data_IF_768021830926
#
_entry.id   IF_768021830926
#
_cell.length_a   1.000
_cell.length_b   1.000
_cell.length_c   1.000
_cell.angle_alpha   90.00
_cell.angle_beta   90.00
_cell.angle_gamma   90.00
#
_symmetry.space_group_name_H-M   'P 1'
#
loop_
_entity.id
_entity.type
_entity.pdbx_description
1 polymer ?
#
# COMPACT_ATOMS: atom_id res chain seq x y z
N UNK A 1 -10.08 25.49 3.18
CA UNK A 1 -10.68 24.50 2.57
C UNK A 1 -9.65 24.60 1.79
N UNK A 2 -9.25 23.00 1.21
CA UNK A 2 -8.35 22.62 -0.25
C UNK A 2 -8.65 23.75 -1.52
N UNK A 3 -7.95 24.25 -2.31
CA UNK A 3 -8.28 24.47 -3.47
C UNK A 3 -8.49 23.09 -4.52
N UNK A 4 -9.07 23.54 -5.75
CA UNK A 4 -9.34 22.25 -6.78
C UNK A 4 -7.98 21.88 -7.23
N UNK A 5 -7.12 22.49 -6.88
CA UNK A 5 -5.80 22.33 -7.81
C UNK A 5 -5.05 21.64 -6.59
N UNK A 6 -5.20 21.85 -5.09
CA UNK A 6 -4.41 21.08 -4.24
C UNK A 6 -4.87 19.78 -3.94
N UNK A 7 -6.11 19.50 -3.97
CA UNK A 7 -6.89 18.22 -4.28
C UNK A 7 -6.32 17.63 -4.95
N UNK A 8 -6.77 17.96 -5.95
CA UNK A 8 -5.94 17.33 -6.99
C UNK A 8 -4.61 16.20 -7.00
N UNK A 9 -3.97 17.31 -6.78
CA UNK A 9 -2.51 16.78 -6.31
C UNK A 9 -2.00 15.74 -5.38
N UNK A 10 -3.41 16.21 -4.18
CA UNK A 10 -2.89 14.96 -3.23
C UNK A 10 -3.84 13.68 -3.37
N UNK A 11 -4.42 14.13 -4.11
CA UNK A 11 -5.88 13.00 -5.30
C UNK A 11 -4.40 11.93 -5.92
N UNK A 12 -3.69 12.83 -7.18
CA UNK A 12 -2.77 11.94 -7.34
C UNK A 12 -1.81 11.31 -6.95
N UNK A 13 -1.18 11.75 -5.54
CA UNK A 13 -0.44 11.64 -5.15
C UNK A 13 -0.74 10.23 -4.04
N UNK A 14 -1.71 10.20 -3.95
CA UNK A 14 -2.78 9.16 -2.88
C UNK A 14 -2.70 7.98 -3.79
N UNK A 15 -3.25 7.78 -5.03
CA UNK A 15 -3.42 7.16 -6.00
C UNK A 15 -1.88 6.41 -6.66
N UNK A 16 -0.91 6.91 -7.07
CA UNK A 16 0.27 6.84 -7.57
C UNK A 16 0.93 5.25 -6.80
N UNK A 17 0.87 5.13 -5.51
CA UNK A 17 1.60 3.79 -5.11
C UNK A 17 0.64 2.76 -5.59
N UNK A 18 -0.76 2.82 -5.81
CA UNK A 18 -1.26 1.71 -6.17
C UNK A 18 -1.18 1.29 -7.62
N UNK A 19 -1.05 2.41 -8.19
CA UNK A 19 -0.74 2.64 -10.26
C UNK A 19 0.59 1.93 -9.87
N UNK A 20 1.84 2.10 -9.55
CA UNK A 20 3.36 1.86 -9.41
C UNK A 20 3.42 0.32 -9.17
N UNK A 21 2.53 -0.32 -8.29
CA UNK A 21 2.28 -1.63 -7.67
C UNK A 21 1.48 -2.24 -8.77
N UNK A 22 0.91 -1.88 -8.89
CA UNK A 22 -0.01 -2.89 -9.80
C UNK A 22 1.17 -2.92 -11.34
N UNK A 23 1.43 -1.66 -12.14
CA UNK A 23 2.44 -1.48 -13.33
C UNK A 23 3.70 -2.76 -12.99
N UNK A 24 3.73 -2.80 -11.76
CA UNK A 24 5.29 -3.35 -11.82
C UNK A 24 4.59 -5.46 -11.27
N UNK A 25 3.87 -5.10 -10.58
CA UNK A 25 2.71 -6.60 -10.86
C UNK A 25 2.53 -6.60 -12.41
N UNK A 26 2.30 -6.06 -13.03
CA UNK A 26 1.64 -6.81 -14.99
C UNK A 26 2.77 -6.78 -15.27
N UNK A 27 3.84 -5.76 -15.28
CA UNK A 27 5.20 -6.39 -15.72
C UNK A 27 5.71 -7.57 -15.42
N UNK A 28 5.84 -8.07 -14.48
CA UNK A 28 6.24 -9.40 -13.75
C UNK A 28 5.60 -10.47 -14.27
N UNK A 29 4.16 -10.40 -14.38
CA UNK A 29 3.28 -10.96 -14.89
C UNK A 29 3.80 -11.67 -16.49
N UNK A 30 3.96 -10.71 -17.09
CA UNK A 30 4.15 -10.26 -18.53
C UNK A 30 5.22 -11.06 -19.40
N UNK A 31 6.58 -11.02 -17.95
CA UNK A 31 8.18 -11.56 -18.26
C UNK A 31 7.77 -13.00 -18.04
N UNK A 32 7.10 -13.70 -17.54
CA UNK A 32 7.08 -14.73 -16.58
C UNK A 32 7.71 -15.34 -15.60
N UNK A 33 8.14 -14.23 -14.60
CA UNK A 33 8.47 -14.27 -13.36
C UNK A 33 8.12 -15.39 -12.39
N UNK A 34 6.53 -14.82 -12.56
CA UNK A 34 5.60 -16.01 -11.82
C UNK A 34 5.57 -17.15 -12.19
N UNK A 35 6.59 -17.59 -13.53
CA UNK A 35 6.43 -19.27 -14.11
C UNK A 35 7.74 -19.65 -13.85
N UNK A 36 8.83 -18.70 -13.52
CA UNK A 36 10.35 -19.56 -13.12
C UNK A 36 10.03 -19.59 -11.69
N UNK A 37 10.14 -20.98 -10.80
CA UNK A 37 10.10 -21.28 -9.67
C UNK A 37 11.28 -21.09 -8.69
N UNK A 38 12.08 -20.02 -8.85
CA UNK A 38 13.27 -19.67 -8.67
C UNK A 38 12.32 -19.29 -6.37
N UNK A 39 12.35 -20.04 -5.92
CA UNK A 39 11.75 -20.27 -4.75
C UNK A 39 11.84 -19.05 -3.81
N UNK A 40 12.86 -17.66 -3.82
CA UNK A 40 13.02 -16.49 -3.18
C UNK A 40 12.28 -15.52 -3.62
N UNK A 41 12.21 -15.33 -5.23
CA UNK A 41 11.70 -14.33 -5.29
C UNK A 41 10.37 -14.51 -6.06
N UNK A 42 9.68 -15.72 -5.97
CA UNK A 42 8.16 -15.85 -5.65
C UNK A 42 7.40 -15.61 -4.82
N UNK A 43 8.41 -15.38 -3.54
CA UNK A 43 7.76 -15.20 -2.24
C UNK A 43 7.31 -13.83 -2.13
N UNK A 44 8.37 -12.79 -2.22
CA UNK A 44 8.24 -11.36 -2.14
C UNK A 44 7.09 -10.81 -3.26
N UNK A 45 6.68 -11.31 -4.48
CA UNK A 45 5.80 -10.93 -5.17
C UNK A 45 4.75 -11.65 -5.12
N UNK A 46 4.31 -12.74 -4.40
CA UNK A 46 3.07 -12.57 -3.50
C UNK A 46 2.87 -12.09 -2.37
N UNK A 47 3.90 -11.85 -1.78
CA UNK A 47 3.91 -10.80 -0.47
C UNK A 47 3.23 -9.44 -0.82
N UNK A 48 3.76 -8.57 -2.04
CA UNK A 48 3.37 -7.35 -2.79
C UNK A 48 1.56 -7.55 -3.05
N UNK A 49 1.64 -8.70 -3.83
CA UNK A 49 0.07 -9.06 -4.18
C UNK A 49 -1.29 -8.63 -3.44
N UNK A 50 -0.42 -9.11 -2.19
CA UNK A 50 -1.55 -9.60 -1.05
C UNK A 50 -1.71 -7.83 -0.78
N UNK A 51 -0.60 -6.92 -0.02
CA UNK A 51 -0.86 -5.57 -0.48
C UNK A 51 -1.80 -4.80 -1.34
N UNK A 52 -2.15 -5.25 -2.54
CA UNK A 52 -3.35 -4.75 -3.74
C UNK A 52 -4.40 -4.79 -3.19
N UNK A 53 -4.92 -5.09 -2.45
CA UNK A 53 -6.39 -5.05 -2.07
C UNK A 53 -6.45 -3.80 -0.95
N UNK A 54 -5.51 -4.11 0.40
CA UNK A 54 -5.04 -2.95 1.13
C UNK A 54 -4.77 -1.51 0.42
N UNK A 55 -3.86 -1.32 -0.73
CA UNK A 55 -3.56 -0.32 -1.25
C UNK A 55 -5.13 0.95 -1.76
N UNK A 56 -6.09 -0.38 -1.94
CA UNK A 56 -6.91 -0.29 -3.05
C UNK A 56 -7.95 0.57 -1.87
N UNK A 57 -8.05 -0.21 -0.74
CA UNK A 57 -9.05 0.33 0.44
C UNK A 57 -8.68 1.83 1.10
N UNK A 58 -7.54 1.22 1.38
CA UNK A 58 -6.26 2.40 1.89
C UNK A 58 -6.95 3.69 0.94
N UNK A 59 -6.74 3.36 -0.26
CA UNK A 59 -6.57 4.87 -1.50
C UNK A 59 -7.71 5.45 -1.57
N UNK A 60 -8.95 4.47 -1.52
CA UNK A 60 -10.84 4.64 -1.35
C UNK A 60 -11.12 5.72 0.07
N UNK A 61 -10.55 4.90 1.18
CA UNK A 61 -10.58 5.51 2.77
C UNK A 61 -10.35 7.13 2.74
N UNK A 62 -8.98 6.93 2.22
CA UNK A 62 -8.46 8.41 2.39
C UNK A 62 -8.84 9.80 1.52
N UNK A 63 -9.05 8.64 -0.21
CA UNK A 63 -9.96 9.75 -1.07
C UNK A 63 -11.38 10.09 -0.20
N UNK A 64 -12.23 9.42 0.47
CA UNK A 64 -13.54 9.94 0.91
C UNK A 64 -13.15 10.93 2.23
N UNK A 65 -12.16 10.68 3.00
CA UNK A 65 -11.91 11.23 3.78
C UNK A 65 -11.20 12.78 3.40
N UNK A 66 -10.40 12.78 2.82
CA UNK A 66 -9.72 14.28 2.22
C UNK A 66 -10.77 15.05 1.82
N UNK A 67 -12.15 15.19 1.79
CA UNK A 67 -13.07 16.20 1.03
C UNK A 67 -13.46 16.66 2.19
N UNK A 68 -13.43 18.37 2.28
CA UNK A 68 -13.75 19.48 3.09
C UNK A 68 -12.61 19.47 4.40
N UNK A 69 -10.92 18.83 4.04
CA UNK A 69 -10.54 19.74 5.07
C UNK A 69 -9.77 20.81 4.59
N UNK A 70 -9.13 21.35 5.50
CA UNK A 70 -7.85 22.11 5.40
C UNK A 70 -6.69 22.08 5.19
N UNK A 71 -5.64 22.73 4.68
CA UNK A 71 -4.63 22.48 4.11
C UNK A 71 -3.47 21.75 5.36
N UNK A 72 -3.57 22.15 6.17
CA UNK A 72 -2.42 21.72 7.66
C UNK A 72 -3.33 20.46 7.98
N UNK A 73 -4.42 20.19 7.52
CA UNK A 73 -5.06 18.49 8.34
C UNK A 73 -5.25 17.69 7.25
N UNK A 74 -5.00 18.19 5.44
CA UNK A 74 -3.98 17.44 4.55
C UNK A 74 -2.89 16.91 4.63
N UNK A 75 -1.93 17.82 4.99
CA UNK A 75 -0.43 17.82 5.39
C UNK A 75 -0.20 16.64 6.14
N UNK A 76 -0.73 16.61 7.47
CA UNK A 76 -0.57 15.90 8.28
C UNK A 76 -1.43 14.84 8.00
N UNK A 77 -2.63 14.12 7.25
CA UNK A 77 -2.89 13.27 7.00
C UNK A 77 -2.07 11.84 6.09
N UNK A 78 -1.12 13.39 4.91
CA UNK A 78 -0.22 12.88 4.21
C UNK A 78 1.06 11.94 5.00
N UNK A 79 1.21 12.42 6.43
CA UNK A 79 2.28 12.31 6.99
C UNK A 79 1.73 11.19 7.94
N UNK A 80 0.69 10.22 7.96
CA UNK A 80 0.08 9.96 8.87
C UNK A 80 -0.04 8.80 7.78
N UNK A 81 -0.30 8.93 6.70
CA UNK A 81 -0.54 7.96 5.87
C UNK A 81 0.22 6.07 5.65
N UNK A 82 1.44 6.51 5.92
CA UNK A 82 2.13 5.65 6.04
C UNK A 82 1.70 3.99 6.80
N UNK A 83 1.30 4.98 8.14
CA UNK A 83 0.39 4.00 9.66
C UNK A 83 -0.42 3.98 9.24
N UNK A 84 -0.89 4.78 9.06
CA UNK A 84 -2.85 4.21 8.43
C UNK A 84 -2.65 3.07 7.41
N UNK A 85 -2.03 3.03 6.52
CA UNK A 85 -1.72 1.84 5.44
C UNK A 85 -1.77 0.67 6.24
N UNK A 86 -0.55 0.32 7.23
CA UNK A 86 -0.12 -0.76 7.86
C UNK A 86 -1.98 -1.62 8.24
N UNK A 87 -2.82 -1.32 8.98
CA UNK A 87 -3.97 -2.16 9.01
C UNK A 87 -4.51 -2.73 8.17
N UNK A 88 -4.80 -1.46 6.80
CA UNK A 88 -5.35 -2.05 5.66
C UNK A 88 -4.33 -3.43 5.12
N UNK A 89 -3.11 -3.03 4.78
CA UNK A 89 -2.22 -4.13 4.67
C UNK A 89 -2.03 -5.59 5.34
N UNK A 90 -2.26 -5.26 6.94
CA UNK A 90 -2.54 -6.39 7.86
C UNK A 90 -3.73 -7.50 7.37
N UNK A 91 -4.74 -7.01 7.41
CA UNK A 91 -6.10 -7.40 7.30
C UNK A 91 -6.08 -8.64 6.00
N UNK A 92 -6.00 -8.71 4.90
CA UNK A 92 -5.68 -9.42 4.50
C UNK A 92 -4.68 -11.04 4.46
N UNK A 93 -3.86 -10.91 4.91
CA UNK A 93 -2.64 -11.32 6.40
C UNK A 93 -3.72 -12.46 6.82
N UNK A 94 -4.18 -11.61 7.45
CA UNK A 94 -4.81 -12.31 8.82
C UNK A 94 -6.09 -13.19 8.06
N UNK A 95 -6.92 -12.71 7.06
CA UNK A 95 -8.21 -13.44 6.90
C UNK A 95 -7.02 -14.90 6.08
N UNK A 96 -6.49 -14.68 5.37
CA UNK A 96 -5.76 -15.80 4.70
C UNK A 96 -5.05 -16.85 5.58
N UNK A 97 -4.44 -16.67 6.94
CA UNK A 97 -3.85 -17.20 8.12
C UNK A 97 -5.39 -18.18 8.58
N UNK A 98 -6.20 -16.84 9.00
CA UNK A 98 -7.43 -18.03 9.25
C UNK A 98 -8.46 -18.80 8.34
N UNK A 99 -8.18 -18.87 7.19
CA UNK A 99 -8.77 -19.66 6.05
C UNK A 99 -8.01 -21.05 6.30
N UNK A 100 -6.67 -20.72 5.88
CA UNK A 100 -5.63 -21.62 6.15
C UNK A 100 -6.05 -22.78 7.57
N UNK A 101 -6.15 -21.88 8.60
CA UNK A 101 -6.27 -22.77 9.74
C UNK A 101 -7.78 -23.64 9.90
N UNK A 102 -8.80 -23.02 9.09
CA UNK A 102 -10.02 -24.23 9.29
C UNK A 102 -10.11 -24.72 7.91
N UNK A 103 -9.08 -24.97 6.84
CA UNK A 103 -9.02 -25.67 5.74
C UNK A 103 -7.90 -26.62 6.45
N UNK A 104 -7.40 -26.66 7.80
CA UNK A 104 -6.83 -28.00 8.28
C UNK A 104 -5.33 -27.56 7.70
N UNK A 105 -4.78 -26.28 6.98
CA UNK A 105 -3.34 -26.35 6.51
C UNK A 105 -2.57 -25.70 7.24
N UNK A 106 -1.92 -26.27 8.85
CA UNK A 106 -1.30 -25.45 9.70
C UNK A 106 0.14 -25.04 9.36
N UNK A 107 0.28 -25.71 7.72
CA UNK A 107 1.83 -25.18 7.40
C UNK A 107 2.32 -24.19 6.36
N UNK A 108 0.94 -23.58 6.12
CA UNK A 108 0.70 -22.90 5.49
C UNK A 108 -0.09 -21.17 6.28
N UNK A 109 -0.72 -21.59 7.31
CA UNK A 109 -0.62 -20.82 8.26
C UNK A 109 0.45 -19.58 9.08
N UNK A 110 1.34 -20.44 9.00
CA UNK A 110 2.65 -19.33 9.28
C UNK A 110 2.69 -17.95 7.96
N UNK A 111 2.41 -17.91 7.27
CA UNK A 111 2.12 -17.03 6.31
C UNK A 111 1.44 -16.03 6.50
N UNK A 112 0.59 -15.91 7.36
CA UNK A 112 -0.14 -15.14 8.09
C UNK A 112 0.81 -13.72 8.73
N UNK A 113 1.95 -14.25 9.31
CA UNK A 113 2.80 -13.71 10.07
C UNK A 113 3.97 -12.72 8.99
N UNK A 114 3.96 -13.10 7.74
CA UNK A 114 4.87 -12.42 6.76
C UNK A 114 4.85 -11.20 6.64
N UNK A 115 3.40 -10.68 6.96
CA UNK A 115 3.79 -9.29 6.67
C UNK A 115 4.92 -8.53 7.47
N UNK A 116 4.83 -9.15 8.89
CA UNK A 116 6.11 -8.80 9.78
C UNK A 116 7.08 -8.28 8.85
N UNK A 117 7.82 -8.80 8.20
CA UNK A 117 8.94 -8.51 7.55
C UNK A 117 8.63 -7.81 6.81
N UNK A 118 7.75 -7.28 5.89
CA UNK A 118 7.34 -6.57 4.68
C UNK A 118 7.31 -5.34 5.56
N UNK A 119 6.11 -4.78 6.80
CA UNK A 119 5.95 -3.55 7.54
C UNK A 119 7.01 -2.55 7.21
N UNK A 120 8.33 -2.70 8.24
CA UNK A 120 9.50 -1.87 7.80
C UNK A 120 9.84 -1.61 6.13
N UNK A 121 10.50 -2.09 5.42
CA UNK A 121 10.24 -1.70 4.23
C UNK A 121 9.08 -1.00 3.47
N UNK A 122 7.24 -1.19 3.98
CA UNK A 122 6.49 -0.29 3.80
C UNK A 122 6.37 0.95 4.66
N UNK A 123 7.09 1.16 5.83
CA UNK A 123 7.24 2.16 6.49
C UNK A 123 8.17 3.42 5.64
N UNK A 124 9.53 2.41 5.66
CA UNK A 124 10.22 3.09 5.11
C UNK A 124 10.05 3.88 3.55
N UNK A 125 9.14 3.33 2.72
CA UNK A 125 9.05 3.24 1.47
C UNK A 125 7.63 4.63 1.26
N UNK A 126 6.80 4.27 2.34
CA UNK A 126 5.89 5.24 2.73
C UNK A 126 5.99 6.47 3.43
N UNK A 127 6.72 6.56 3.83
CA UNK A 127 7.49 7.74 4.54
C UNK A 127 8.44 8.55 3.54
N UNK A 128 8.83 8.08 2.34
CA UNK A 128 9.84 8.48 1.40
C UNK A 128 8.69 8.89 0.52
N UNK A 129 7.47 8.27 -0.01
CA UNK A 129 6.74 8.98 -0.62
C UNK A 129 6.21 10.22 -0.40
N UNK A 130 5.62 10.00 1.27
CA UNK A 130 5.07 11.17 2.41
C UNK A 130 6.04 12.30 2.20
N UNK A 131 7.19 12.11 2.32
CA UNK A 131 8.21 13.20 2.50
C UNK A 131 8.19 14.18 0.86
N UNK A 132 8.36 13.48 -0.51
CA UNK A 132 8.66 13.55 -1.61
C UNK A 132 7.46 14.54 -1.64
N UNK A 133 5.79 14.00 -0.97
CA UNK A 133 4.48 14.70 -1.64
C UNK A 133 4.79 16.04 -0.69
N UNK A 134 4.89 15.88 0.67
CA UNK A 134 5.35 17.03 0.97
C UNK A 134 5.63 18.20 0.53
N UNK A 135 7.00 18.03 -0.17
CA UNK A 135 8.34 18.51 -0.51
C UNK A 135 7.63 19.22 -2.27
N UNK A 136 6.78 18.54 -2.94
CA UNK A 136 6.23 18.90 -4.54
C UNK A 136 5.57 19.73 -4.05
N UNK A 137 4.79 19.20 -2.97
CA UNK A 137 3.31 20.15 -2.56
C UNK A 137 3.84 21.28 -2.19
N UNK A 138 5.02 21.96 -1.40
CA UNK A 138 5.56 22.68 -0.90
C UNK A 138 6.66 24.12 -1.82
N UNK A 139 6.76 23.07 -2.77
CA UNK A 139 7.23 23.92 -4.18
C UNK A 139 6.36 24.36 -5.49
N UNK A 140 4.79 23.81 -5.34
CA UNK A 140 4.03 24.04 -6.35
C UNK A 140 2.90 24.91 -5.81
N UNK A 141 2.22 24.60 -4.64
CA UNK A 141 1.81 25.45 -3.86
C UNK A 141 2.31 26.49 -2.80
#
# INVERSE_FOLDING_TARGET
MLSRAQLSFFMVALWWPLLAVLTISSYDLWIGAYTTFDSSHTHWEYLLWWGIPGLLGFSLWMSRSAKGRNEQQALRMVWWAPVKFIPFYIVPWVIYGVCCLIAGQSQDAYMAFGWTMVVPFLLIAGYVCAGVTVALYRIFF
#
